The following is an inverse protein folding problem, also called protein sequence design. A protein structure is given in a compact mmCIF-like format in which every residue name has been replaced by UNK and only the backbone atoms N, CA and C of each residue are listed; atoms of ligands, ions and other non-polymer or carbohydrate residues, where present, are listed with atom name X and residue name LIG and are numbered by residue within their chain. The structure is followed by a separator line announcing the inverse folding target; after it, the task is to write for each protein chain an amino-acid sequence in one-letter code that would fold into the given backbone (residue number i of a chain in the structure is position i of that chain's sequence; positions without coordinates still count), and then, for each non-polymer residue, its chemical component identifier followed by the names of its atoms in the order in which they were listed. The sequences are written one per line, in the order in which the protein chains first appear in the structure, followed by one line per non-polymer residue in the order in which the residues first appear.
data_IF_296610799414
#
_entry.id   IF_296610799414
#
_cell.length_a   1.000
_cell.length_b   1.000
_cell.length_c   1.000
_cell.angle_alpha   90.00
_cell.angle_beta   90.00
_cell.angle_gamma   90.00
#
_symmetry.space_group_name_H-M   'P 1'
#
loop_
_entity.id
_entity.type
_entity.pdbx_description
1 polymer ?
#
# COMPACT_ATOMS: atom_id res chain seq x y z
N UNK A 1 1.86 15.35 12.72
CA UNK A 1 3.52 15.06 13.02
C UNK A 1 4.11 15.42 12.39
N UNK A 2 5.85 15.89 11.97
CA UNK A 2 6.65 16.13 11.37
C UNK A 2 7.03 14.85 10.75
N UNK A 3 7.70 13.71 11.78
CA UNK A 3 7.87 12.75 10.91
C UNK A 3 6.93 11.55 9.95
N UNK A 4 5.92 11.86 10.76
CA UNK A 4 4.78 10.91 10.02
C UNK A 4 4.65 11.41 8.94
N UNK A 5 4.53 12.79 8.22
CA UNK A 5 4.35 13.26 7.29
C UNK A 5 5.48 13.40 6.03
N UNK A 6 7.02 13.26 6.89
CA UNK A 6 7.83 12.68 5.84
C UNK A 6 7.94 10.93 5.38
N UNK A 7 7.17 10.23 6.37
CA UNK A 7 7.10 9.18 5.90
C UNK A 7 6.34 8.84 4.83
N UNK A 8 5.01 9.72 5.04
CA UNK A 8 3.79 9.16 3.99
C UNK A 8 4.24 9.75 2.81
N UNK A 9 4.90 11.20 2.62
CA UNK A 9 5.52 11.58 1.17
C UNK A 9 6.67 10.49 0.94
N UNK A 10 7.49 9.71 1.37
CA UNK A 10 8.70 8.99 1.16
C UNK A 10 7.86 7.52 0.63
N UNK A 11 6.61 7.25 1.02
CA UNK A 11 6.06 5.95 0.76
C UNK A 11 5.35 6.32 -0.52
N UNK A 12 5.06 7.44 -1.00
CA UNK A 12 4.36 8.02 -2.11
C UNK A 12 4.97 7.66 -2.72
N UNK A 13 6.38 8.42 -3.12
CA UNK A 13 7.43 8.30 -3.94
C UNK A 13 7.61 7.17 -3.95
N UNK A 14 8.25 6.25 -3.25
CA UNK A 14 8.54 4.64 -3.64
C UNK A 14 7.50 4.10 -4.36
N UNK A 15 6.36 4.57 -4.05
CA UNK A 15 4.92 4.19 -4.77
C UNK A 15 5.03 4.36 -6.12
N UNK A 16 5.37 5.71 -6.37
CA UNK A 16 5.40 6.21 -7.82
C UNK A 16 6.35 5.72 -8.74
N UNK A 17 7.88 5.20 -7.61
CA UNK A 17 8.55 4.83 -8.50
C UNK A 17 8.31 3.11 -9.02
N UNK A 18 7.65 2.74 -8.43
CA UNK A 18 7.39 1.22 -8.47
C UNK A 18 6.39 1.31 -10.33
N UNK A 19 5.61 2.48 -9.71
CA UNK A 19 4.64 2.72 -10.61
C UNK A 19 5.24 2.71 -12.50
N UNK A 20 6.02 3.80 -12.41
CA UNK A 20 6.53 4.09 -13.48
C UNK A 20 7.70 2.61 -14.18
N UNK A 21 7.89 1.72 -13.36
CA UNK A 21 8.84 0.37 -14.32
C UNK A 21 8.10 -0.75 -13.66
N UNK A 22 6.53 -0.91 -13.14
CA UNK A 22 6.00 -2.03 -14.02
C UNK A 22 5.26 -1.90 -14.52
N UNK A 23 4.83 -3.62 -15.36
CA UNK A 23 4.16 -3.92 -16.48
C UNK A 23 2.49 -3.24 -16.09
N UNK A 24 1.97 -3.48 -17.09
CA UNK A 24 0.91 -2.17 -17.10
C UNK A 24 -0.34 -2.89 -16.03
N UNK A 25 -0.83 -4.44 -15.96
CA UNK A 25 -1.28 -5.16 -14.74
C UNK A 25 -0.88 -4.75 -13.51
N UNK A 26 0.13 -4.44 -13.40
CA UNK A 26 1.08 -4.11 -12.00
C UNK A 26 0.33 -3.07 -11.65
N UNK A 27 0.94 -2.11 -12.73
CA UNK A 27 0.98 -0.26 -12.92
C UNK A 27 -0.63 -0.30 -12.35
N UNK A 28 -1.54 -0.86 -12.30
CA UNK A 28 -3.07 -0.82 -12.29
C UNK A 28 -3.04 -0.79 -10.67
N UNK A 29 -2.92 -1.82 -10.78
CA UNK A 29 -3.17 -1.97 -8.88
C UNK A 29 -2.18 -1.07 -8.51
N UNK A 30 -1.28 -0.93 -8.75
CA UNK A 30 0.08 0.35 -7.84
C UNK A 30 -1.17 1.57 -7.38
N UNK A 31 -1.80 1.81 -9.19
CA UNK A 31 -2.31 3.24 -8.70
C UNK A 31 -3.49 3.01 -8.00
N UNK A 32 -4.25 2.15 -7.76
CA UNK A 32 -5.00 1.99 -6.89
C UNK A 32 -4.72 2.06 -5.16
N UNK A 33 -3.40 1.65 -5.24
CA UNK A 33 -2.70 1.91 -3.86
C UNK A 33 -2.71 3.22 -3.56
N UNK A 34 -1.73 4.21 -4.45
CA UNK A 34 -1.48 5.47 -4.74
C UNK A 34 -3.28 6.43 -4.13
N UNK A 35 -4.21 5.77 -5.10
CA UNK A 35 -5.37 6.39 -4.96
C UNK A 35 -6.02 6.33 -3.28
N UNK A 36 -5.94 5.12 -3.05
CA UNK A 36 -6.88 4.92 -1.84
C UNK A 36 -5.59 6.04 -0.73
N UNK A 37 -4.73 5.45 -0.82
CA UNK A 37 -3.58 6.28 0.14
C UNK A 37 -3.98 7.49 0.34
N UNK A 38 -3.86 8.20 -0.72
CA UNK A 38 -4.59 9.68 -0.81
C UNK A 38 -5.93 10.09 0.13
N UNK A 39 -6.69 9.24 -0.09
CA UNK A 39 -7.55 9.32 0.36
C UNK A 39 -7.66 8.87 2.30
N UNK A 40 -6.88 8.13 2.22
CA UNK A 40 -6.45 7.88 3.56
C UNK A 40 -5.99 8.96 4.50
N UNK A 41 -4.96 9.78 3.59
CA UNK A 41 -4.22 10.92 4.45
C UNK A 41 -5.05 11.72 4.45
N UNK A 42 -5.91 11.70 4.05
CA UNK A 42 -7.18 13.20 3.99
C UNK A 42 -8.19 13.09 5.03
N UNK A 43 -7.90 11.94 5.32
CA UNK A 43 -8.97 11.30 6.26
C UNK A 43 -8.34 11.95 7.66
N UNK A 44 -6.98 12.14 7.34
CA UNK A 44 -6.29 12.89 8.55
C UNK A 44 -6.75 11.82 9.76
N UNK A 45 -6.58 10.57 10.11
CA UNK A 45 -6.71 9.36 11.10
C UNK A 45 -5.60 9.05 11.26
N UNK A 46 -4.49 9.04 12.14
CA UNK A 46 -3.14 8.27 12.21
C UNK A 46 -3.03 7.32 12.58
N UNK A 47 -4.34 6.14 12.76
CA UNK A 47 -4.38 4.95 13.20
C UNK A 47 -4.92 4.41 11.55
N UNK A 48 -5.28 4.93 10.74
CA UNK A 48 -6.05 4.43 9.46
C UNK A 48 -4.36 4.70 8.64
N UNK A 49 -3.70 5.84 8.76
CA UNK A 49 -2.78 6.52 8.05
C UNK A 49 -1.57 5.00 8.21
N UNK A 50 -1.55 4.40 9.72
CA UNK A 50 -0.13 4.05 10.06
C UNK A 50 -0.55 2.73 9.31
N UNK A 51 -2.28 2.47 9.51
CA UNK A 51 -1.85 0.69 9.34
C UNK A 51 -2.01 0.62 7.73
N UNK A 52 -2.66 1.37 6.83
CA UNK A 52 -2.04 1.42 5.50
C UNK A 52 -0.95 1.86 4.73
N UNK A 53 -0.04 2.50 5.60
CA UNK A 53 1.70 2.37 5.40
C UNK A 53 2.15 1.32 5.66
N UNK A 54 1.52 0.49 6.95
CA UNK A 54 2.35 -0.56 7.46
C UNK A 54 1.83 -1.69 6.06
N UNK A 55 0.60 -1.15 5.82
CA UNK A 55 0.51 -2.83 4.52
C UNK A 55 1.30 -2.67 3.63
N UNK A 56 1.32 -0.72 2.77
CA UNK A 56 2.16 -0.81 1.60
C UNK A 56 3.61 -1.21 1.63
N UNK A 57 4.18 -1.14 3.19
CA UNK A 57 5.32 -1.49 3.17
C UNK A 57 5.93 -3.82 2.64
N UNK A 58 4.51 -4.25 3.30
CA UNK A 58 4.47 -5.05 2.77
C UNK A 58 4.16 -5.50 1.35
N UNK A 59 3.26 -4.72 0.63
CA UNK A 59 3.10 -4.86 -1.15
C UNK A 59 4.53 -4.21 -1.31
N UNK A 60 4.96 -3.29 -0.62
CA UNK A 60 6.72 -2.72 -1.96
C UNK A 60 7.86 -3.97 -1.79
N UNK A 61 7.74 -4.23 -0.34
CA UNK A 61 8.22 -5.85 -0.23
C UNK A 61 8.35 -6.74 -1.37
N UNK A 62 6.94 -7.29 -1.70
CA UNK A 62 6.64 -8.20 -2.54
C UNK A 62 6.83 -7.65 -4.06
N UNK A 63 6.66 -6.34 -4.00
CA UNK A 63 6.75 -5.43 -5.70
C UNK A 63 8.42 -6.23 -5.78
N UNK A 64 9.23 -6.08 -4.94
CA UNK A 64 10.50 -5.21 -4.93
C UNK A 64 11.09 -6.96 -4.96
N UNK A 65 10.58 -7.62 -4.41
CA UNK A 65 11.21 -8.84 -4.70
C UNK A 65 10.39 -10.51 -5.49
N UNK A 66 9.62 -9.71 -6.63
CA UNK A 66 8.81 -10.32 -7.52
C UNK A 66 9.50 -11.15 -8.53
N UNK A 67 9.12 -12.28 -8.49
CA UNK A 67 9.80 -13.44 -9.19
C UNK A 67 8.81 -14.14 -10.42
N UNK A 68 9.16 -13.78 -11.61
CA UNK A 68 8.18 -13.98 -12.87
C UNK A 68 8.12 -15.66 -12.40
N UNK A 69 9.27 -15.70 -12.45
CA UNK A 69 9.00 -17.66 -12.57
C UNK A 69 8.19 -18.61 -11.41
N UNK A 70 8.00 -17.78 -10.74
CA UNK A 70 6.52 -18.05 -9.93
C UNK A 70 5.69 -17.79 -10.03
N UNK A 71 5.32 -16.31 -10.95
CA UNK A 71 4.24 -16.18 -11.52
C UNK A 71 3.06 -16.09 -11.25
N UNK A 72 3.26 -15.65 -9.71
CA UNK A 72 2.09 -15.53 -9.17
C UNK A 72 2.49 -14.63 -7.89
N UNK A 73 2.04 -13.25 -8.50
CA UNK A 73 1.88 -12.04 -7.15
C UNK A 73 1.24 -11.58 -6.17
N UNK A 74 0.93 -12.22 -5.03
CA UNK A 74 -0.46 -12.02 -4.53
C UNK A 74 -0.38 -10.20 -3.70
N UNK A 75 -1.29 -9.82 -4.00
CA UNK A 75 -1.73 -8.42 -2.96
C UNK A 75 -2.49 -8.52 -1.52
N UNK A 76 -1.91 -8.01 -0.97
CA UNK A 76 -2.84 -8.28 0.86
C UNK A 76 -3.85 -7.49 0.27
N UNK A 77 -5.49 -8.13 0.77
CA UNK A 77 -6.28 -6.81 0.42
C UNK A 77 -6.61 -5.95 1.50
N UNK A 78 -6.79 -5.06 1.83
CA UNK A 78 -7.29 -4.16 2.73
C UNK A 78 -8.31 -4.12 3.02
N UNK A 79 -8.74 -4.65 4.24
CA UNK A 79 -9.98 -4.22 4.98
C UNK A 79 -9.94 -3.37 5.80
N UNK A 80 -10.97 -2.45 5.84
CA UNK A 80 -10.95 -1.27 6.64
C UNK A 80 -10.92 -1.66 8.21
N UNK A 81 -12.22 -2.22 8.15
CA UNK A 81 -13.03 -2.53 9.31
C UNK A 81 -12.44 -2.97 9.98
N UNK A 82 -12.14 -4.52 10.19
CA UNK A 82 -11.47 -5.49 10.59
C UNK A 82 -11.22 -5.40 12.01
N UNK A 83 -11.74 -4.14 12.48
CA UNK A 83 -11.58 -4.10 13.86
C UNK A 83 -12.59 -5.24 14.29
N UNK A 84 -13.31 -5.20 14.70
CA UNK A 84 -13.99 -6.78 15.12
C UNK A 84 -14.18 -7.44 14.78
N UNK A 85 -14.55 -7.97 13.98
CA UNK A 85 -14.28 -8.56 13.86
C UNK A 85 -14.05 -9.70 13.37
N UNK A 86 -13.50 -9.52 13.44
CA UNK A 86 -12.86 -10.29 13.08
C UNK A 86 -12.88 -11.14 13.12
N UNK A 87 -12.68 -11.54 13.78
CA UNK A 87 -12.43 -12.62 13.35
C UNK A 87 -13.28 -13.19 12.90
N UNK A 88 -13.94 -13.40 12.57
CA UNK A 88 -14.88 -14.35 12.92
C UNK A 88 -14.04 -15.09 12.08
N UNK A 89 -14.03 -15.42 11.85
CA UNK A 89 -13.84 -16.06 12.20
C UNK A 89 -13.87 -16.53 11.44
#
# INVERSE_FOLDING_TARGET
HPKDMTENRLMKERLQVLFEEALPETRERILSYIEYFDQILASQDPRRIRRYRELLEQVIASLETYDPFEGMLEFPEWKEEDEGEGGSE
#
